data_IF_924180960910
#
_entry.id   IF_924180960910
#
_cell.length_a   1.000
_cell.length_b   1.000
_cell.length_c   1.000
_cell.angle_alpha   90.00
_cell.angle_beta   90.00
_cell.angle_gamma   90.00
#
_symmetry.space_group_name_H-M   'P 1'
#
loop_
_entity.id
_entity.type
_entity.pdbx_description
1 polymer ?
#
# COMPACT_ATOMS: atom_id res chain seq x y z
N UNK A 1 -3.71 -20.20 7.97
CA UNK A 1 -3.21 -18.99 6.59
C UNK A 1 -4.70 -19.15 6.15
N UNK A 2 -5.13 -20.18 5.32
CA UNK A 2 -6.01 -20.57 4.48
C UNK A 2 -7.96 -20.11 5.02
N UNK A 3 -8.02 -20.54 6.51
CA UNK A 3 -8.99 -20.51 6.84
C UNK A 3 -9.06 -18.82 7.37
N UNK A 4 -8.30 -18.36 7.66
CA UNK A 4 -8.46 -16.89 8.13
C UNK A 4 -8.98 -15.89 6.37
N UNK A 5 -8.47 -16.63 5.53
CA UNK A 5 -8.87 -15.97 4.20
C UNK A 5 -10.38 -16.10 3.75
N UNK A 6 -10.31 -17.41 4.13
CA UNK A 6 -11.93 -17.29 3.99
C UNK A 6 -12.85 -16.69 4.84
N UNK A 7 -12.46 -16.25 5.88
CA UNK A 7 -13.38 -15.65 6.72
C UNK A 7 -13.15 -14.03 6.56
N UNK A 8 -12.13 -13.56 6.17
CA UNK A 8 -11.77 -12.03 5.60
C UNK A 8 -12.84 -11.83 4.14
N UNK A 9 -13.11 -12.64 3.41
CA UNK A 9 -13.91 -12.93 1.52
C UNK A 9 -15.52 -12.71 2.35
N UNK A 10 -16.21 -13.53 3.25
CA UNK A 10 -17.00 -13.15 4.18
C UNK A 10 -17.77 -12.07 4.59
N UNK A 11 -16.51 -11.24 5.00
CA UNK A 11 -17.03 -9.85 5.62
C UNK A 11 -17.47 -8.75 4.40
N UNK A 12 -16.47 -8.71 3.68
CA UNK A 12 -16.79 -7.77 2.61
C UNK A 12 -18.45 -8.10 1.41
N UNK A 13 -18.37 -9.37 1.83
CA UNK A 13 -19.20 -10.27 0.83
C UNK A 13 -20.89 -10.26 1.69
N UNK A 14 -20.80 -10.21 2.87
CA UNK A 14 -21.36 -10.05 3.95
C UNK A 14 -22.10 -8.76 3.47
N UNK A 15 -21.30 -7.42 3.76
CA UNK A 15 -21.93 -5.94 3.54
C UNK A 15 -22.48 -5.86 2.04
N UNK A 16 -21.82 -6.26 1.34
CA UNK A 16 -22.52 -6.21 -0.24
C UNK A 16 -23.88 -6.81 -0.36
N UNK A 17 -23.91 -8.00 0.57
CA UNK A 17 -25.03 -8.77 0.59
C UNK A 17 -25.84 -7.89 1.87
N UNK A 18 -25.86 -6.96 2.82
CA UNK A 18 -26.70 -6.27 3.23
C UNK A 18 -27.05 -4.97 2.82
N UNK A 19 -26.20 -4.40 1.47
CA UNK A 19 -26.46 -3.03 0.44
C UNK A 19 -27.72 -3.31 -0.36
N UNK A 20 -27.39 -5.01 -0.73
CA UNK A 20 -28.17 -5.32 -1.78
C UNK A 20 -29.79 -5.70 -0.78
N UNK A 21 -29.78 -6.28 0.10
CA UNK A 21 -31.08 -6.31 0.85
C UNK A 21 -31.74 -4.81 1.28
N UNK A 22 -30.94 -3.96 1.96
CA UNK A 22 -31.42 -2.60 2.19
C UNK A 22 -31.95 -2.18 0.71
N UNK A 23 -31.60 -2.55 -0.42
CA UNK A 23 -32.31 -1.81 -1.51
C UNK A 23 -34.05 -2.25 -1.93
N UNK A 24 -33.87 -3.67 -1.26
CA UNK A 24 -34.90 -4.56 -1.74
C UNK A 24 -36.13 -3.88 -0.84
N UNK A 25 -35.44 -3.98 0.70
CA UNK A 25 -36.75 -3.62 1.55
C UNK A 25 -36.95 -1.97 1.36
N UNK A 26 -36.53 -1.00 0.91
CA UNK A 26 -36.55 0.67 0.82
C UNK A 26 -37.42 0.57 -0.44
N UNK A 27 -37.32 -0.15 -1.33
CA UNK A 27 -37.97 -0.27 -2.81
C UNK A 27 -39.65 -1.24 -2.39
N UNK A 28 -39.65 -2.05 -1.31
CA UNK A 28 -40.63 -2.44 -1.03
C UNK A 28 -41.29 -1.63 -0.44
N UNK A 29 -41.15 -0.80 0.89
CA UNK A 29 -41.75 0.24 1.53
C UNK A 29 -42.00 1.28 0.76
N UNK A 30 -41.46 1.93 -0.53
CA UNK A 30 -41.41 3.49 -1.01
C UNK A 30 -40.74 3.78 -1.20
N UNK A 31 -39.36 3.65 0.16
CA UNK A 31 -38.50 4.59 0.52
C UNK A 31 -37.38 4.57 -0.12
N UNK A 32 -37.24 4.01 -1.08
CA UNK A 32 -36.40 4.49 -2.22
C UNK A 32 -36.00 5.84 -2.83
N UNK A 33 -34.58 6.39 -2.25
CA UNK A 33 -34.42 7.73 -2.33
C UNK A 33 -33.08 7.89 -3.07
N UNK A 34 -32.69 8.64 -3.77
CA UNK A 34 -31.79 9.02 -4.96
C UNK A 34 -30.46 9.14 -4.04
N UNK A 35 -30.23 9.69 -2.95
CA UNK A 35 -29.05 9.71 -1.79
C UNK A 35 -28.87 8.74 -1.27
N UNK A 36 -29.70 7.45 -0.96
CA UNK A 36 -29.65 6.37 -0.13
C UNK A 36 -29.07 5.44 -1.48
N UNK A 37 -29.49 5.41 -3.03
CA UNK A 37 -28.98 4.73 -4.17
C UNK A 37 -27.42 4.87 -4.17
N UNK A 38 -27.44 6.39 -4.57
CA UNK A 38 -26.00 6.80 -5.04
C UNK A 38 -25.30 6.22 -3.57
N UNK A 39 -25.02 6.40 -2.12
CA UNK A 39 -24.23 5.99 -1.54
C UNK A 39 -24.13 4.09 -1.11
N UNK A 40 -25.35 4.00 -1.76
CA UNK A 40 -25.09 2.07 -1.61
C UNK A 40 -24.23 1.61 -2.81
N UNK A 41 -24.35 2.88 -3.92
CA UNK A 41 -23.80 1.93 -5.27
C UNK A 41 -21.86 2.57 -4.60
N UNK A 42 -22.02 3.85 -4.44
CA UNK A 42 -20.59 4.38 -3.96
C UNK A 42 -19.90 3.04 -2.90
N UNK A 43 -20.45 2.87 -2.15
CA UNK A 43 -20.25 1.91 -0.79
C UNK A 43 -19.96 0.48 -1.69
N UNK A 44 -21.09 0.06 -2.53
CA UNK A 44 -20.96 -1.43 -3.03
C UNK A 44 -19.84 -1.59 -3.54
N UNK A 45 -19.27 -0.01 -4.78
CA UNK A 45 -18.07 -0.64 -5.70
C UNK A 45 -16.67 -0.26 -4.69
N UNK A 46 -16.75 0.02 -4.14
CA UNK A 46 -15.40 0.35 -2.85
C UNK A 46 -15.42 -1.08 -2.70
N UNK A 47 -16.37 -1.75 -2.13
CA UNK A 47 -16.38 -3.32 -1.43
C UNK A 47 -15.75 -4.07 -2.50
N UNK A 48 -16.39 -4.16 -3.77
CA UNK A 48 -15.58 -4.78 -4.67
C UNK A 48 -14.67 -4.18 -5.43
N UNK A 49 -13.94 -3.56 -5.64
CA UNK A 49 -12.63 -2.96 -5.62
C UNK A 49 -11.48 -3.68 -4.89
N UNK A 50 -12.12 -3.15 -3.56
CA UNK A 50 -10.93 -3.71 -2.13
C UNK A 50 -11.06 -5.38 -2.09
N UNK A 51 -11.95 -6.43 -3.26
CA UNK A 51 -12.24 -7.71 -2.91
C UNK A 51 -11.35 -7.83 -4.19
N UNK A 52 -11.33 -7.03 -5.31
CA UNK A 52 -10.25 -7.35 -6.10
C UNK A 52 -9.13 -6.95 -5.93
N UNK A 53 -8.19 -6.13 -5.29
CA UNK A 53 -7.46 -5.48 -4.69
C UNK A 53 -6.66 -7.25 -3.64
N UNK A 54 -7.42 -7.35 -2.68
CA UNK A 54 -7.14 -8.74 -2.23
C UNK A 54 -7.28 -10.01 -2.78
N UNK A 55 -7.77 -10.15 -3.83
CA UNK A 55 -7.51 -11.79 -4.92
C UNK A 55 -6.03 -11.37 -5.69
N UNK A 56 -6.01 -9.83 -6.17
CA UNK A 56 -4.44 -9.76 -6.56
C UNK A 56 -3.21 -9.82 -5.63
N UNK A 57 -3.27 -8.95 -4.40
CA UNK A 57 -2.40 -9.70 -3.56
C UNK A 57 -1.96 -10.85 -3.11
N UNK A 58 -3.15 -11.47 -2.99
CA UNK A 58 -3.18 -13.57 -2.83
C UNK A 58 -2.90 -13.98 -4.21
N UNK A 59 -3.03 -13.39 -5.30
CA UNK A 59 -2.63 -14.65 -6.26
C UNK A 59 -1.33 -13.96 -6.65
N UNK A 60 -0.60 -13.00 -6.31
CA UNK A 60 1.14 -12.24 -6.59
C UNK A 60 1.80 -13.17 -5.61
N UNK A 61 1.38 -13.59 -4.21
CA UNK A 61 1.89 -14.00 -3.45
C UNK A 61 1.84 -15.50 -3.34
N UNK A 62 0.73 -16.33 -3.92
CA UNK A 62 0.65 -17.86 -3.93
C UNK A 62 1.36 -18.54 -5.22
N UNK A 63 1.47 -17.51 -6.69
CA UNK A 63 2.25 -17.57 -7.67
C UNK A 63 3.16 -17.46 -7.92
N UNK A 64 3.81 -18.94 -7.91
CA UNK A 64 5.37 -18.92 -7.93
C UNK A 64 6.21 -18.83 -9.10
N UNK A 65 5.40 -18.04 -9.90
CA UNK A 65 5.30 -18.52 -11.34
C UNK A 65 6.07 -17.24 -12.05
N UNK A 66 7.33 -16.28 -11.54
CA UNK A 66 8.06 -15.94 -12.00
C UNK A 66 9.80 -16.52 -11.72
N UNK A 67 10.66 -16.32 -13.00
CA UNK A 67 12.34 -16.28 -13.17
C UNK A 67 12.64 -15.42 -12.09
N UNK A 68 13.54 -15.03 -11.18
CA UNK A 68 14.35 -14.46 -10.43
C UNK A 68 14.81 -13.85 -11.93
N UNK A 69 15.53 -12.51 -11.89
CA UNK A 69 16.06 -11.54 -12.83
C UNK A 69 16.81 -10.65 -12.37
N UNK A 70 17.96 -10.24 -13.11
CA UNK A 70 18.69 -9.21 -12.97
C UNK A 70 17.85 -7.87 -13.07
N UNK A 71 17.39 -6.79 -12.55
CA UNK A 71 16.86 -5.86 -12.63
C UNK A 71 17.06 -4.48 -11.76
N UNK A 72 16.90 -3.35 -12.66
CA UNK A 72 17.46 -1.86 -11.87
C UNK A 72 16.35 -2.20 -10.92
N UNK A 73 16.33 -1.22 -9.32
CA UNK A 73 15.89 -1.13 -8.65
C UNK A 73 15.33 -0.25 -8.67
N UNK A 74 15.69 1.44 -9.42
CA UNK A 74 15.35 2.76 -9.58
C UNK A 74 13.88 2.12 -10.52
N UNK A 75 14.02 1.75 -11.86
CA UNK A 75 13.33 1.35 -12.53
C UNK A 75 12.24 0.79 -12.43
N UNK A 76 12.09 -0.20 -11.32
CA UNK A 76 11.55 -0.97 -10.72
C UNK A 76 10.48 -0.27 -9.85
N UNK A 77 10.88 0.97 -8.79
CA UNK A 77 10.45 1.89 -8.06
C UNK A 77 9.83 2.78 -9.37
N UNK A 78 10.22 3.54 -10.27
CA UNK A 78 9.34 4.37 -10.82
C UNK A 78 8.24 3.49 -11.62
N UNK A 79 8.37 2.50 -12.21
CA UNK A 79 7.04 1.47 -12.53
C UNK A 79 5.68 1.94 -11.50
N UNK A 80 6.48 1.60 -10.45
CA UNK A 80 5.10 1.39 -9.29
C UNK A 80 4.54 2.73 -9.16
N UNK A 81 5.32 3.94 -9.15
CA UNK A 81 5.17 5.13 -9.61
C UNK A 81 4.62 6.07 -10.41
N UNK A 82 4.17 5.03 -11.68
CA UNK A 82 3.90 5.87 -12.89
C UNK A 82 2.42 4.95 -12.58
N UNK A 83 2.21 3.60 -12.44
CA UNK A 83 1.12 2.82 -11.75
C UNK A 83 -0.20 3.62 -10.43
N UNK A 84 0.43 4.06 -9.57
CA UNK A 84 -0.77 5.31 -8.84
C UNK A 84 -0.50 6.90 -9.40
N UNK A 85 0.19 7.26 -10.29
CA UNK A 85 0.23 8.68 -10.57
C UNK A 85 -1.27 9.07 -10.92
N UNK A 86 -2.01 8.14 -11.82
CA UNK A 86 -3.57 8.99 -11.66
C UNK A 86 -4.38 9.12 -10.98
N UNK A 87 -4.20 8.13 -9.40
CA UNK A 87 -4.56 8.07 -8.38
C UNK A 87 -4.23 9.04 -7.35
N UNK A 88 -3.12 9.34 -7.29
CA UNK A 88 -2.59 10.40 -6.47
C UNK A 88 -3.03 11.79 -6.92
N UNK A 89 -3.11 12.00 -8.59
CA UNK A 89 -3.55 13.17 -8.90
C UNK A 89 -4.83 13.63 -8.50
N UNK A 90 -5.93 12.16 -9.02
CA UNK A 90 -7.45 12.95 -8.39
C UNK A 90 -7.60 13.07 -7.20
N UNK A 91 -6.58 12.51 -6.01
CA UNK A 91 -6.09 13.13 -4.62
C UNK A 91 -6.05 14.32 -4.27
N UNK A 92 -5.26 14.79 -5.29
CA UNK A 92 -4.96 15.64 -4.69
C UNK A 92 -3.52 15.92 -4.05
N UNK A 93 -2.39 14.44 -4.33
CA UNK A 93 -1.15 14.10 -3.74
C UNK A 93 -0.20 13.95 -4.72
N UNK A 94 0.68 15.24 -4.12
CA UNK A 94 1.94 15.43 -4.74
C UNK A 94 3.56 13.84 -4.27
N UNK A 95 3.74 13.51 -5.79
CA UNK A 95 4.66 12.70 -5.45
C UNK A 95 6.01 12.92 -5.61
N UNK A 96 7.27 13.31 -4.84
CA UNK A 96 7.82 13.64 -5.67
C UNK A 96 9.38 12.37 -5.47
N UNK A 97 10.33 11.85 -6.40
CA UNK A 97 11.10 10.73 -6.22
C UNK A 97 12.65 10.80 -6.65
N UNK A 98 13.23 10.80 -5.75
CA UNK A 98 14.96 11.37 -5.24
C UNK A 98 15.65 10.31 -5.88
N UNK A 99 16.10 9.73 -6.78
CA UNK A 99 17.28 8.47 -7.08
C UNK A 99 18.54 8.95 -7.39
N UNK A 100 19.39 8.34 -7.23
CA UNK A 100 20.92 8.55 -7.19
C UNK A 100 21.02 7.05 -7.59
N UNK A 101 20.67 6.11 -7.25
CA UNK A 101 20.79 5.15 -7.36
C UNK A 101 21.43 4.16 -8.63
N UNK A 102 22.28 3.55 -8.90
CA UNK A 102 22.41 2.76 -10.21
C UNK A 102 21.96 1.02 -9.99
N UNK A 103 21.80 0.78 -9.07
CA UNK A 103 21.79 -0.11 -8.30
C UNK A 103 21.03 -1.38 -9.15
N UNK A 104 21.47 -2.62 -9.84
CA UNK A 104 20.59 -3.62 -9.78
C UNK A 104 21.18 -5.28 -8.98
N UNK A 105 19.58 -6.00 -8.80
CA UNK A 105 19.45 -6.91 -8.34
C UNK A 105 18.67 -7.94 -8.77
N UNK A 106 19.45 -9.07 -8.26
CA UNK A 106 19.10 -10.42 -9.07
C UNK A 106 17.53 -10.85 -8.03
N UNK A 107 16.47 -11.04 -8.43
CA UNK A 107 15.03 -11.48 -7.63
C UNK A 107 14.40 -11.07 -8.68
N UNK A 108 12.96 -10.67 -7.71
CA UNK A 108 11.96 -10.76 -8.35
C UNK A 108 11.09 -9.38 -8.76
N UNK A 109 11.34 -8.80 -9.83
CA UNK A 109 10.98 -7.73 -10.08
C UNK A 109 9.28 -6.96 -9.60
N UNK A 110 8.90 -8.06 -10.36
CA UNK A 110 7.16 -7.59 -10.02
C UNK A 110 6.86 -7.14 -8.28
N UNK A 111 7.74 -8.42 -7.51
CA UNK A 111 7.65 -8.75 -6.49
C UNK A 111 7.97 -7.37 -5.51
N UNK A 112 9.00 -6.60 -5.66
CA UNK A 112 9.17 -5.03 -5.54
C UNK A 112 8.30 -4.29 -5.73
N UNK A 113 7.60 -4.15 -6.78
CA UNK A 113 6.82 -3.28 -7.71
C UNK A 113 5.51 -3.43 -6.78
N UNK A 114 5.41 -4.54 -6.40
CA UNK A 114 4.11 -4.53 -5.56
C UNK A 114 3.98 -4.20 -4.43
N UNK A 115 5.54 -4.17 -3.74
CA UNK A 115 5.78 -3.76 -2.05
C UNK A 115 6.09 -2.00 -2.21
N UNK A 116 6.42 -1.97 -3.50
CA UNK A 116 6.51 -0.35 -3.50
C UNK A 116 5.06 0.23 -3.71
N UNK A 117 4.01 -0.59 -4.50
CA UNK A 117 3.04 -0.14 -4.41
C UNK A 117 2.08 -0.14 -3.44
N UNK A 118 1.80 -1.26 -2.90
CA UNK A 118 1.65 -1.13 -1.57
C UNK A 118 1.77 0.04 -0.57
N UNK A 119 2.82 0.43 -0.06
CA UNK A 119 3.49 1.29 0.38
C UNK A 119 2.68 2.93 -0.09
N UNK A 120 3.10 2.96 -1.25
CA UNK A 120 2.15 4.23 -1.87
C UNK A 120 0.86 4.56 -1.39
N UNK A 121 -0.10 2.81 -1.92
CA UNK A 121 -1.39 3.42 -1.40
C UNK A 121 -1.97 3.00 -0.25
N UNK A 122 -0.85 2.73 0.97
CA UNK A 122 -0.97 3.27 2.15
C UNK A 122 -0.97 4.59 2.34
N UNK A 123 0.06 5.19 2.06
CA UNK A 123 0.53 6.85 2.31
C UNK A 123 -0.60 7.48 1.72
N UNK A 124 -1.34 7.06 0.53
CA UNK A 124 -2.07 7.56 -0.32
C UNK A 124 -3.78 7.80 0.59
N UNK A 125 -4.32 6.65 1.11
CA UNK A 125 -5.65 6.42 1.83
C UNK A 125 -5.18 7.34 3.53
N UNK A 126 -3.70 7.42 3.63
CA UNK A 126 -3.80 8.12 4.87
C UNK A 126 -4.26 9.66 4.73
N UNK A 127 -3.24 10.02 3.27
CA UNK A 127 -3.19 11.55 2.91
C UNK A 127 -4.68 11.62 2.27
N UNK A 128 -5.54 11.13 1.88
CA UNK A 128 -6.86 11.27 1.14
C UNK A 128 -7.56 11.32 2.60
N UNK A 129 -7.33 10.99 3.82
CA UNK A 129 -7.96 10.97 4.83
C UNK A 129 -8.25 12.47 5.51
N UNK A 130 -6.94 13.25 5.68
CA UNK A 130 -6.40 14.22 5.79
C UNK A 130 -6.72 15.35 5.60
N UNK A 131 -8.34 16.17 5.66
CA UNK A 131 -9.12 17.04 4.58
C UNK A 131 -8.47 18.29 5.03
N UNK A 132 -8.18 18.52 6.26
CA UNK A 132 -7.21 20.13 6.38
C UNK A 132 -5.94 20.09 6.32
N UNK A 133 -5.28 18.93 5.74
CA UNK A 133 -4.34 19.38 5.05
C UNK A 133 -4.18 20.13 3.83
N UNK A 134 -3.17 21.22 3.51
CA UNK A 134 -3.03 22.10 2.65
C UNK A 134 -2.17 21.28 1.93
N UNK A 135 -1.50 20.67 1.59
CA UNK A 135 -0.78 20.06 0.75
C UNK A 135 -0.21 18.81 1.39
N UNK A 136 -0.49 17.65 0.62
CA UNK A 136 -0.83 16.28 1.00
C UNK A 136 0.42 15.91 -0.13
N UNK A 137 1.63 15.20 0.45
CA UNK A 137 2.67 14.81 -0.53
C UNK A 137 3.60 13.38 0.07
N UNK A 138 3.71 13.10 -0.59
CA UNK A 138 5.00 11.70 -0.85
C UNK A 138 6.04 11.96 -1.38
N UNK A 139 7.33 11.46 -0.47
CA UNK A 139 8.37 11.29 -1.34
C UNK A 139 9.24 10.25 -0.92
N UNK A 140 9.49 9.80 -2.12
CA UNK A 140 9.97 8.90 -2.47
C UNK A 140 12.01 9.06 -2.37
N UNK A 141 12.64 8.05 -1.95
CA UNK A 141 14.38 8.54 -1.90
C UNK A 141 14.92 7.18 -2.05
N UNK A 142 15.48 6.69 -2.66
CA UNK A 142 16.62 5.71 -2.77
C UNK A 142 17.72 6.15 -2.85
N UNK A 143 18.61 5.37 -2.34
CA UNK A 143 20.01 5.21 -1.71
C UNK A 143 21.10 3.95 -1.90
N UNK A 144 21.87 4.28 -2.40
CA UNK A 144 22.65 3.10 -2.66
C UNK A 144 23.91 3.36 -1.58
N UNK A 145 24.24 2.36 -0.43
CA UNK A 145 25.85 2.11 -0.33
C UNK A 145 26.11 0.66 -0.38
N UNK A 146 27.97 0.74 -0.53
CA UNK A 146 28.58 -0.81 -0.67
C UNK A 146 27.93 -2.00 -0.15
N UNK A 147 27.08 -2.05 0.91
CA UNK A 147 26.36 -3.22 1.33
C UNK A 147 24.76 -3.28 1.31
N UNK A 148 24.15 -2.13 1.20
CA UNK A 148 22.96 -1.67 0.80
C UNK A 148 22.39 -0.94 -0.04
N UNK A 149 20.89 -1.48 -0.70
CA UNK A 149 19.78 0.01 -1.28
C UNK A 149 18.44 -0.53 -0.49
N UNK A 150 18.50 0.57 0.18
CA UNK A 150 17.42 1.86 0.40
C UNK A 150 16.90 2.39 -0.07
N UNK A 151 15.28 2.18 0.07
CA UNK A 151 14.25 2.31 -0.59
C UNK A 151 13.36 2.93 0.58
N UNK A 152 13.26 4.35 1.09
CA UNK A 152 12.59 5.23 1.64
C UNK A 152 10.91 5.82 1.34
N UNK A 153 9.83 5.48 1.66
CA UNK A 153 8.42 6.30 1.31
C UNK A 153 8.07 7.07 2.51
N UNK A 154 8.08 8.32 1.82
CA UNK A 154 7.66 9.22 3.40
C UNK A 154 6.08 10.04 3.00
N UNK A 155 5.29 10.01 3.55
CA UNK A 155 4.25 10.84 3.58
C UNK A 155 4.14 11.63 4.79
N UNK A 156 3.61 13.37 4.70
CA UNK A 156 3.12 14.10 5.91
C UNK A 156 2.18 13.89 6.32
N UNK A 157 1.27 12.49 6.40
CA UNK A 157 0.42 12.39 6.96
C UNK A 157 -0.15 12.29 8.70
N UNK A 158 1.35 12.78 9.11
CA UNK A 158 1.08 12.98 10.71
C UNK A 158 1.62 11.59 11.12
N UNK A 159 1.88 10.93 10.88
CA UNK A 159 2.76 9.81 11.52
C UNK A 159 2.17 8.12 12.08
N UNK A 160 2.23 7.64 12.53
CA UNK A 160 2.03 6.40 13.00
C UNK A 160 1.48 6.38 14.51
N UNK A 161 1.07 6.20 15.43
CA UNK A 161 0.37 6.08 16.87
C UNK A 161 1.98 5.28 17.42
N UNK A 162 2.32 5.41 18.59
CA UNK A 162 3.47 4.49 19.14
C UNK A 162 2.61 3.08 19.51
N UNK A 163 1.65 3.21 20.06
CA UNK A 163 1.23 1.98 20.31
C UNK A 163 0.54 0.66 19.18
N UNK A 164 0.58 1.54 18.29
CA UNK A 164 0.41 0.62 17.03
C UNK A 164 1.25 -0.03 16.14
N UNK A 165 2.64 1.10 16.19
CA UNK A 165 3.82 1.44 14.96
C UNK A 165 4.38 -0.42 14.64
N UNK A 166 4.62 -0.86 15.87
CA UNK A 166 5.01 -2.24 16.00
C UNK A 166 4.15 -3.52 15.63
N UNK A 167 2.70 -2.69 15.36
CA UNK A 167 1.77 -4.11 14.91
C UNK A 167 1.37 -4.02 13.45
N UNK A 168 1.73 -2.91 13.07
CA UNK A 168 1.28 -2.40 11.04
C UNK A 168 1.31 -3.58 10.69
N UNK A 169 2.85 -4.58 10.97
CA UNK A 169 3.21 -5.27 10.22
C UNK A 169 2.38 -7.47 10.33
N UNK A 170 1.59 -6.96 11.07
CA UNK A 170 1.14 -8.50 12.02
C UNK A 170 -0.44 -8.46 11.03
N UNK A 171 -0.32 -10.05 10.66
CA UNK A 171 -1.70 -9.95 9.43
C UNK A 171 -2.74 -9.23 10.21
N UNK A 172 -3.49 -9.33 9.40
CA UNK A 172 -5.26 -8.48 9.79
C UNK A 172 -5.14 -7.61 10.97
N UNK A 173 -4.08 -6.51 10.85
CA UNK A 173 -3.84 -5.36 11.66
C UNK A 173 -4.37 -4.51 10.50
N UNK A 174 -5.52 -3.57 10.90
CA UNK A 174 -5.56 -2.73 9.90
C UNK A 174 -6.41 -1.21 11.00
N UNK A 175 -5.95 -0.08 10.76
CA UNK A 175 -7.05 1.02 11.72
C UNK A 175 -7.63 1.67 10.77
N UNK A 176 -8.34 0.86 9.09
CA UNK A 176 -9.46 1.09 8.24
C UNK A 176 -10.29 0.53 9.02
N UNK A 177 -11.54 1.55 8.68
CA UNK A 177 -12.69 0.74 9.29
C UNK A 177 -12.91 -0.97 8.42
N UNK A 178 -13.74 -1.51 8.95
CA UNK A 178 -13.64 -2.97 8.32
C UNK A 178 -14.18 -3.43 7.34
N UNK A 179 -14.33 -2.54 6.86
CA UNK A 179 -15.08 -2.82 5.23
C UNK A 179 -13.81 -2.06 3.98
N UNK A 180 -12.95 -1.51 4.49
CA UNK A 180 -11.65 -0.82 3.79
C UNK A 180 -10.38 -0.80 3.88
N UNK A 181 -10.20 -2.07 5.04
CA UNK A 181 -9.01 -2.54 4.67
C UNK A 181 -8.87 -3.87 5.47
N UNK A 182 -8.14 -4.87 4.72
CA UNK A 182 -7.94 -6.07 5.02
C UNK A 182 -6.87 -6.39 5.87
N UNK A 183 -5.99 -5.31 6.07
CA UNK A 183 -5.42 -5.76 7.14
C UNK A 183 -3.43 -6.60 6.27
N UNK A 184 -3.56 -6.81 5.51
CA UNK A 184 -3.13 -8.05 4.77
C UNK A 184 -1.82 -7.54 3.79
N UNK A 185 -2.01 -5.82 3.39
CA UNK A 185 -1.07 -5.83 2.50
C UNK A 185 0.46 -4.98 2.73
N UNK A 186 0.63 -4.69 4.38
CA UNK A 186 1.53 -4.39 5.28
C UNK A 186 2.22 -5.56 5.44
N UNK A 187 1.57 -6.84 5.46
CA UNK A 187 1.80 -8.15 6.26
C UNK A 187 2.72 -8.50 5.24
N UNK A 188 1.77 -8.71 3.93
CA UNK A 188 2.25 -9.60 2.73
C UNK A 188 3.92 -8.76 2.34
N UNK A 189 3.81 -7.43 1.80
CA UNK A 189 4.83 -6.53 1.71
C UNK A 189 6.48 -7.44 2.67
N UNK A 190 5.99 -7.56 4.22
CA UNK A 190 7.34 -7.85 5.24
C UNK A 190 7.19 -9.47 4.44
N UNK A 191 6.71 -10.66 4.46
CA UNK A 191 6.93 -11.56 3.75
C UNK A 191 7.78 -11.48 2.24
N UNK A 192 7.11 -10.59 1.49
CA UNK A 192 7.85 -10.19 0.16
C UNK A 192 9.62 -10.28 0.55
N UNK A 193 9.60 -8.80 0.77
CA UNK A 193 10.67 -8.35 1.46
C UNK A 193 12.06 -9.28 2.34
N UNK A 194 11.30 -9.73 3.09
CA UNK A 194 12.20 -10.74 4.41
C UNK A 194 12.61 -12.01 4.07
N UNK A 195 11.65 -12.42 3.34
CA UNK A 195 11.91 -14.05 2.77
C UNK A 195 11.78 -14.42 1.17
N UNK A 196 11.60 -13.26 0.56
CA UNK A 196 12.03 -13.40 -1.30
C UNK A 196 13.26 -12.77 -1.30
N UNK A 197 13.24 -11.47 -1.05
CA UNK A 197 14.35 -10.94 -1.41
C UNK A 197 15.75 -10.81 -0.36
N UNK A 198 15.15 -11.85 1.00
CA UNK A 198 16.44 -11.34 1.64
C UNK A 198 16.80 -10.17 2.38
N UNK A 199 15.82 -9.10 2.31
CA UNK A 199 16.35 -7.69 2.54
C UNK A 199 14.82 -7.57 4.44
N UNK A 200 15.01 -6.35 4.63
CA UNK A 200 14.09 -5.98 5.76
C UNK A 200 13.75 -4.79 5.50
N UNK A 201 12.05 -4.90 5.77
CA UNK A 201 11.17 -3.92 6.02
C UNK A 201 10.85 -3.11 7.38
N UNK A 202 10.41 -2.01 7.35
CA UNK A 202 10.46 -1.14 8.41
C UNK A 202 9.51 -0.20 8.46
N UNK A 203 9.27 0.76 9.49
CA UNK A 203 8.54 1.74 9.86
C UNK A 203 8.79 2.52 10.87
N UNK A 204 9.09 3.76 11.08
CA UNK A 204 9.48 5.01 11.69
C UNK A 204 8.97 6.50 11.33
N UNK A 205 8.51 6.93 12.43
CA UNK A 205 8.14 8.04 12.33
C UNK A 205 8.75 9.17 12.74
N UNK A 206 9.40 10.34 11.86
CA UNK A 206 10.11 10.75 11.51
C UNK A 206 9.55 12.93 11.63
N UNK A 207 10.52 13.36 11.77
CA UNK A 207 10.16 14.95 10.98
C UNK A 207 10.92 14.96 9.94
N UNK A 208 10.20 15.75 8.88
CA UNK A 208 10.38 15.73 7.50
C UNK A 208 9.92 17.24 7.09
N UNK A 209 10.86 18.05 6.61
CA UNK A 209 10.41 19.41 5.69
C UNK A 209 9.69 19.54 4.06
N UNK A 210 9.83 18.52 3.38
CA UNK A 210 9.41 18.43 2.17
C UNK A 210 9.66 19.39 1.39
N UNK A 211 10.86 20.05 1.44
CA UNK A 211 10.58 21.39 0.96
C UNK A 211 10.30 22.34 1.63
N UNK A 212 10.02 22.72 2.13
CA UNK A 212 9.27 23.71 3.22
C UNK A 212 10.22 24.26 4.21
N UNK A 213 9.67 25.38 5.18
CA UNK A 213 10.63 25.74 5.96
C UNK A 213 10.08 24.82 7.74
N UNK A 214 8.81 24.16 7.38
CA UNK A 214 7.93 23.53 8.38
C UNK A 214 8.57 22.25 8.19
N UNK A 215 8.57 21.92 9.72
CA UNK A 215 8.34 20.46 9.94
C UNK A 215 6.59 19.46 9.97
N UNK A 216 7.10 18.25 9.32
CA UNK A 216 5.78 17.58 9.73
C UNK A 216 6.13 16.48 10.30
N UNK A 217 5.14 16.07 11.34
CA UNK A 217 5.45 14.47 11.56
C UNK A 217 5.09 13.55 10.29
N UNK A 218 5.73 12.63 10.25
CA UNK A 218 5.59 11.53 9.07
C UNK A 218 5.99 10.27 9.63
N UNK A 219 5.40 9.60 8.68
CA UNK A 219 5.25 8.57 8.60
C UNK A 219 6.55 7.44 7.42
N UNK A 220 7.71 7.40 7.79
CA UNK A 220 9.01 6.81 6.84
C UNK A 220 8.59 5.02 6.95
N UNK A 221 8.45 4.60 5.41
CA UNK A 221 8.40 3.02 5.69
C UNK A 221 9.98 2.75 4.78
N UNK A 222 10.71 2.47 4.92
CA UNK A 222 11.74 1.81 4.74
C UNK A 222 12.12 0.60 4.34
N UNK A 223 12.04 -0.10 3.30
CA UNK A 223 13.04 -1.26 2.36
C UNK A 223 14.49 -0.92 2.24
N UNK A 224 15.08 -1.89 2.82
CA UNK A 224 16.74 -2.62 3.02
C UNK A 224 16.73 -3.62 1.73
N UNK A 225 17.61 -3.77 0.60
CA UNK A 225 18.05 -4.62 0.05
C UNK A 225 19.45 -4.74 0.03
N UNK A 226 19.80 -5.86 -0.28
CA UNK A 226 21.27 -6.22 -0.58
C UNK A 226 21.37 -6.25 -1.51
N UNK A 227 22.56 -5.50 -2.51
CA UNK A 227 23.32 -5.70 -3.54
C UNK A 227 23.59 -7.28 -4.31
N UNK A 228 23.25 -7.41 -5.13
CA UNK A 228 24.16 -8.82 -5.00
C UNK A 228 26.18 -8.56 -5.20
N UNK A 229 25.95 -9.96 -4.51
CA UNK A 229 27.68 -9.75 -4.60
C UNK A 229 27.71 -10.17 -5.99
N UNK A 230 28.54 -10.25 -6.91
CA UNK A 230 28.77 -10.40 -8.12
C UNK A 230 29.83 -11.60 -8.11
N UNK A 231 29.29 -12.43 -7.53
CA UNK A 231 30.35 -13.71 -7.87
C UNK A 231 30.94 -13.49 -9.60
N UNK A 232 31.79 -13.65 -9.56
CA UNK A 232 32.58 -13.96 -10.26
C UNK A 232 32.52 -14.96 -10.04
N UNK A 233 32.21 -15.86 -10.99
CA UNK A 233 32.69 -17.26 -11.39
C UNK A 233 33.40 -17.26 -13.40
#
# INVERSE_FOLDING_TARGET
>A
VLHNIAHQWRQPLGALMMIIQGFGLKFENGKLDDKFVKESIDDALKLGENMSDTIDDFRNFFIPNRAKQVFDVKKATQKAIELTKYQLEKEGIKLEFNSNITAQIYGFKNELIHVVLNLINNSKDILASQKELKERKILIITKQTNRKIIINIIDNGGGIKDDIIAKIFDPYFTTKHKSMGTGIGLYMSKQLVERHMNGKIYCKNIKHKFGTKEFFDSAMFSIELSPEEKNYE
#
